data_IF_114250636744
#
_entry.id   IF_114250636744
#
_cell.length_a   1.000
_cell.length_b   1.000
_cell.length_c   1.000
_cell.angle_alpha   90.00
_cell.angle_beta   90.00
_cell.angle_gamma   90.00
#
_symmetry.space_group_name_H-M   'P 1'
#
loop_
_entity.id
_entity.type
_entity.pdbx_description
1 polymer ?
#
# COMPACT_ATOMS: atom_id res chain seq x y z
N UNK A 1 -10.02 13.00 7.05
CA UNK A 1 -9.14 13.78 6.91
C UNK A 1 -8.27 13.37 5.52
N UNK A 2 -7.54 12.73 5.02
CA UNK A 2 -6.58 12.34 4.01
C UNK A 2 -7.43 11.90 2.75
N UNK A 3 -8.04 10.89 3.01
CA UNK A 3 -8.63 10.45 1.93
C UNK A 3 -10.23 10.72 1.39
N UNK A 4 -10.79 11.64 2.54
CA UNK A 4 -11.63 12.76 2.17
C UNK A 4 -11.08 13.72 1.06
N UNK A 5 -9.74 14.26 1.45
CA UNK A 5 -8.81 15.33 0.57
C UNK A 5 -8.59 14.27 -1.18
N UNK A 6 -8.30 13.32 -0.94
CA UNK A 6 -8.16 12.21 -2.33
C UNK A 6 -9.33 12.68 -3.17
N UNK A 7 -10.54 11.98 -2.52
CA UNK A 7 -11.60 12.39 -3.03
C UNK A 7 -12.21 13.88 -3.58
N UNK A 8 -11.49 14.98 -2.78
CA UNK A 8 -11.74 16.13 -3.34
C UNK A 8 -11.34 16.60 -4.58
N UNK A 9 -9.90 16.39 -4.55
CA UNK A 9 -8.88 16.73 -5.13
C UNK A 9 -8.61 16.17 -6.62
N UNK A 10 -8.43 15.28 -6.32
CA UNK A 10 -8.44 13.94 -7.85
C UNK A 10 -9.66 13.13 -8.28
N UNK A 11 -9.36 12.72 -9.87
CA UNK A 11 -10.16 12.00 -10.16
C UNK A 11 -10.39 10.55 -9.51
N UNK A 12 -11.10 10.53 -8.41
CA UNK A 12 -11.29 8.72 -7.94
C UNK A 12 -12.56 7.63 -8.45
N UNK A 13 -12.13 7.43 -9.70
CA UNK A 13 -12.66 6.24 -9.79
C UNK A 13 -13.12 5.09 -9.04
N UNK A 14 -14.05 4.40 -8.79
CA UNK A 14 -14.35 3.11 -8.13
C UNK A 14 -14.64 2.31 -9.03
N UNK A 15 -13.85 0.67 -8.91
CA UNK A 15 -14.24 0.04 -10.00
C UNK A 15 -15.49 -0.77 -10.44
N UNK A 16 -15.97 -0.87 -9.48
CA UNK A 16 -17.75 -1.34 -9.44
C UNK A 16 -18.79 -0.01 -10.25
N UNK A 17 -17.86 1.24 -10.62
CA UNK A 17 -18.64 2.57 -11.77
C UNK A 17 -17.91 1.74 -13.04
N UNK A 18 -16.74 1.53 -12.88
CA UNK A 18 -15.52 1.21 -14.00
C UNK A 18 -16.31 -0.18 -14.90
N UNK A 19 -16.84 -1.07 -13.96
CA UNK A 19 -17.00 -1.95 -14.51
C UNK A 19 -18.74 -1.76 -14.90
N UNK A 20 -19.85 -1.28 -14.23
CA UNK A 20 -20.50 -0.99 -14.63
C UNK A 20 -21.01 -0.03 -15.96
N UNK A 21 -19.93 0.81 -16.47
CA UNK A 21 -19.24 1.61 -17.66
C UNK A 21 -18.99 0.82 -18.86
N UNK A 22 -18.36 0.08 -18.74
CA UNK A 22 -17.92 -1.11 -19.15
C UNK A 22 -19.17 -2.15 -19.98
N UNK A 23 -19.82 -2.15 -19.08
CA UNK A 23 -21.30 -3.25 -19.31
C UNK A 23 -21.97 -2.16 -20.26
N UNK A 24 -22.40 -0.97 -19.80
CA UNK A 24 -23.27 -0.17 -21.01
C UNK A 24 -22.40 0.22 -21.96
N UNK A 25 -21.18 0.26 -22.60
CA UNK A 25 -20.21 0.60 -23.80
C UNK A 25 -20.42 -0.83 -23.91
N UNK A 26 -21.24 -2.43 -23.83
CA UNK A 26 -21.02 -3.19 -25.00
C UNK A 26 -19.57 -3.97 -24.27
N UNK A 27 -18.90 -3.98 -23.60
CA UNK A 27 -17.41 -4.69 -23.11
C UNK A 27 -17.84 -5.67 -22.02
N UNK A 28 -18.42 -6.35 -21.95
CA UNK A 28 -19.38 -7.31 -21.02
C UNK A 28 -17.93 -8.52 -20.37
N UNK A 29 -17.52 -8.67 -21.17
CA UNK A 29 -16.21 -9.81 -20.95
C UNK A 29 -14.61 -9.05 -20.11
N UNK A 30 -14.89 -7.64 -20.46
CA UNK A 30 -14.09 -6.84 -19.51
C UNK A 30 -14.73 -6.41 -18.37
N UNK A 31 -15.83 -6.66 -17.99
CA UNK A 31 -16.36 -6.23 -16.79
C UNK A 31 -16.96 -7.06 -15.81
N UNK A 32 -16.94 -8.59 -16.49
CA UNK A 32 -17.21 -9.54 -16.06
C UNK A 32 -15.44 -10.12 -14.96
N UNK A 33 -14.01 -9.76 -16.13
CA UNK A 33 -13.01 -9.61 -15.59
C UNK A 33 -12.48 -9.26 -14.62
N UNK A 34 -12.98 -7.78 -14.20
CA UNK A 34 -12.75 -6.94 -13.48
C UNK A 34 -13.59 -7.23 -12.33
N UNK A 35 -14.62 -7.66 -12.43
CA UNK A 35 -15.85 -8.52 -11.28
C UNK A 35 -15.10 -9.35 -10.48
N UNK A 36 -14.86 -10.45 -11.27
CA UNK A 36 -13.64 -11.43 -11.19
C UNK A 36 -12.28 -11.26 -10.11
N UNK A 37 -11.77 -10.16 -10.81
CA UNK A 37 -10.61 -9.16 -9.81
C UNK A 37 -11.00 -8.77 -8.33
N UNK A 38 -12.34 -7.72 -8.56
CA UNK A 38 -12.39 -7.65 -7.15
C UNK A 38 -13.25 -9.04 -6.20
N UNK A 39 -13.66 -9.76 -6.44
CA UNK A 39 -13.79 -10.76 -5.79
C UNK A 39 -12.60 -11.28 -5.19
N UNK A 40 -11.26 -11.51 -6.33
CA UNK A 40 -10.04 -11.87 -5.50
C UNK A 40 -9.62 -11.04 -4.63
N UNK A 41 -9.78 -9.54 -4.85
CA UNK A 41 -9.17 -8.99 -3.39
C UNK A 41 -10.00 -8.91 -2.61
N UNK A 42 -11.35 -9.16 -2.57
CA UNK A 42 -12.01 -9.48 -1.37
C UNK A 42 -11.66 -10.43 -0.49
N UNK A 43 -11.40 -11.79 -1.33
CA UNK A 43 -10.95 -12.59 -0.34
C UNK A 43 -9.16 -12.66 -0.20
N UNK A 44 -8.48 -11.73 -0.60
CA UNK A 44 -7.11 -11.42 -0.42
C UNK A 44 -6.94 -10.38 0.61
N UNK A 45 -9.09 -10.25 1.74
CA UNK A 45 -8.70 -9.11 2.49
C UNK A 45 -8.48 -7.34 2.22
N UNK A 46 -8.54 -7.26 0.97
CA UNK A 46 -9.00 -6.16 0.36
C UNK A 46 -10.29 -5.44 0.27
N UNK A 47 -10.52 -4.72 0.76
CA UNK A 47 -11.93 -4.49 0.80
C UNK A 47 -12.87 -3.71 -0.38
N UNK A 48 -11.70 -2.35 -0.93
CA UNK A 48 -12.13 -1.49 -2.17
C UNK A 48 -10.40 -1.32 -2.44
N UNK A 49 -10.92 -1.41 -4.27
CA UNK A 49 -9.64 -0.94 -4.83
C UNK A 49 -10.10 -0.07 -6.04
N UNK A 50 -9.13 1.75 -6.06
CA UNK A 50 -9.88 2.94 -6.81
C UNK A 50 -8.99 2.91 -7.82
N UNK A 51 -9.16 3.41 -8.92
CA UNK A 51 -7.74 4.27 -9.61
C UNK A 51 -7.75 5.83 -9.58
N UNK A 52 -6.99 5.88 -8.73
CA UNK A 52 -6.67 7.40 -8.72
C UNK A 52 -6.01 8.34 -9.87
N UNK A 53 -6.72 8.78 -10.54
CA UNK A 53 -6.23 10.07 -11.39
C UNK A 53 -5.67 11.12 -11.49
N UNK A 54 -5.10 12.44 -11.96
CA UNK A 54 -4.43 13.93 -11.49
C UNK A 54 -4.10 13.58 -9.70
N UNK A 55 -3.44 12.31 -9.49
CA UNK A 55 -2.93 12.76 -8.28
C UNK A 55 -1.76 13.61 -8.02
N UNK A 56 -1.79 14.58 -7.35
CA UNK A 56 -0.62 15.45 -7.63
C UNK A 56 0.42 15.25 -6.61
N UNK A 57 2.03 15.07 -7.37
CA UNK A 57 3.05 14.91 -6.66
C UNK A 57 4.19 15.95 -6.85
N UNK A 58 4.53 16.85 -5.87
CA UNK A 58 6.22 17.55 -5.74
C UNK A 58 7.31 16.94 -5.20
N UNK A 59 8.17 16.73 -6.30
CA UNK A 59 9.31 16.49 -6.59
C UNK A 59 10.06 17.43 -5.64
N UNK A 60 10.86 17.30 -4.75
CA UNK A 60 11.26 18.77 -3.92
C UNK A 60 13.03 18.08 -4.05
N UNK A 61 14.00 19.11 -4.49
CA UNK A 61 15.25 18.93 -4.51
C UNK A 61 15.59 20.16 -3.30
N UNK A 62 15.87 19.47 -1.98
CA UNK A 62 16.72 20.55 -0.97
C UNK A 62 18.59 20.30 -0.49
N UNK A 63 18.74 19.83 -1.51
CA UNK A 63 20.35 19.13 -1.07
C UNK A 63 21.01 18.68 -2.06
N UNK A 64 22.11 17.86 -2.01
CA UNK A 64 23.30 16.83 -2.68
C UNK A 64 23.89 16.34 -1.62
N UNK A 65 24.51 15.16 -1.90
CA UNK A 65 25.28 14.20 -1.11
C UNK A 65 26.27 14.28 -2.07
N UNK A 66 27.94 13.92 -1.72
CA UNK A 66 28.81 13.05 -2.34
C UNK A 66 29.26 12.47 -2.29
N UNK A 67 28.97 11.35 -3.14
CA UNK A 67 29.69 9.50 -3.03
C UNK A 67 30.78 9.69 -1.97
N UNK A 68 30.72 8.90 -0.74
CA UNK A 68 31.92 8.91 -0.16
C UNK A 68 32.37 7.21 0.63
N UNK A 69 33.31 7.13 0.14
CA UNK A 69 33.59 5.74 0.81
C UNK A 69 33.23 4.64 1.87
N UNK A 70 32.90 5.75 3.09
CA UNK A 70 32.58 5.42 4.37
C UNK A 70 30.74 6.04 3.94
N UNK A 71 29.68 5.16 3.78
CA UNK A 71 28.11 5.89 4.08
C UNK A 71 28.03 6.86 5.45
N UNK A 72 28.67 6.60 6.34
CA UNK A 72 28.71 7.15 7.66
C UNK A 72 29.06 8.62 7.99
N UNK A 73 29.97 9.18 6.64
CA UNK A 73 30.65 10.13 6.05
C UNK A 73 30.31 11.04 5.54
N UNK A 74 29.10 10.46 4.84
CA UNK A 74 28.25 10.93 3.67
C UNK A 74 27.37 12.33 4.50
N UNK A 75 27.56 13.54 3.98
CA UNK A 75 27.08 14.73 4.41
C UNK A 75 25.98 15.02 3.26
N UNK A 76 24.75 15.63 3.86
CA UNK A 76 23.96 16.39 2.85
C UNK A 76 23.77 17.75 2.94
N UNK A 77 24.26 18.37 1.93
CA UNK A 77 24.69 19.83 1.53
C UNK A 77 23.70 20.37 0.89
N UNK A 78 23.45 22.07 1.24
CA UNK A 78 22.11 22.17 0.65
C UNK A 78 22.93 23.02 -1.01
N UNK A 79 21.79 23.17 -1.78
CA UNK A 79 21.92 23.84 -2.91
C UNK A 79 22.79 24.71 -2.74
N UNK A 80 23.34 24.99 -3.98
CA UNK A 80 24.46 26.19 -4.24
C UNK A 80 23.44 27.88 -4.14
N UNK A 81 23.49 28.49 -2.58
CA UNK A 81 23.10 29.76 -2.54
C UNK A 81 24.35 31.09 -1.76
N UNK A 82 23.48 31.77 -2.04
CA UNK A 82 24.18 33.09 -1.30
C UNK A 82 24.08 32.94 0.47
N UNK A 83 25.47 32.96 1.00
CA UNK A 83 25.79 32.97 2.09
C UNK A 83 24.74 33.94 3.17
N UNK A 84 24.88 34.73 2.43
CA UNK A 84 24.17 36.27 3.09
C UNK A 84 22.60 35.86 3.27
N UNK A 85 21.86 35.20 2.72
CA UNK A 85 20.67 34.65 2.57
C UNK A 85 20.27 33.75 3.48
N UNK A 86 19.68 34.01 4.57
CA UNK A 86 19.02 32.80 5.40
C UNK A 86 18.28 31.65 5.04
N UNK A 87 17.51 31.99 3.70
CA UNK A 87 17.09 30.94 3.18
C UNK A 87 17.42 30.18 2.58
N UNK A 88 17.20 28.80 2.49
CA UNK A 88 17.88 27.45 1.53
C UNK A 88 17.06 27.37 0.41
N UNK A 89 17.74 27.57 -0.28
CA UNK A 89 17.01 27.23 -1.80
C UNK A 89 16.23 25.73 -2.44
N UNK A 90 14.97 25.25 -3.05
CA UNK A 90 14.63 24.81 -2.96
C UNK A 90 14.06 24.51 -4.51
N UNK A 91 14.62 23.27 -5.24
CA UNK A 91 14.24 22.90 -6.78
C UNK A 91 12.77 22.35 -6.28
N UNK A 92 11.77 22.81 -7.02
CA UNK A 92 11.01 21.71 -7.15
C UNK A 92 9.69 21.36 -8.35
N UNK A 93 9.25 20.32 -8.77
CA UNK A 93 8.51 20.32 -9.54
C UNK A 93 7.93 19.51 -9.44
N UNK A 94 6.66 20.31 -9.87
CA UNK A 94 5.07 19.71 -9.17
C UNK A 94 4.26 19.07 -10.74
N UNK A 95 4.04 17.69 -10.72
CA UNK A 95 3.29 16.89 -11.90
C UNK A 95 2.38 16.25 -11.29
N UNK A 96 1.33 16.16 -11.95
CA UNK A 96 0.10 14.76 -11.87
C UNK A 96 0.32 13.72 -12.32
N UNK A 97 -0.39 12.61 -11.35
CA UNK A 97 -0.20 10.98 -11.83
C UNK A 97 -0.84 10.16 -11.86
N UNK A 98 -0.85 9.45 -11.43
CA UNK A 98 -1.93 8.04 -11.43
C UNK A 98 -1.29 7.27 -10.70
N UNK A 99 -2.24 6.81 -9.94
CA UNK A 99 -2.19 5.81 -8.43
C UNK A 99 -4.04 4.67 -8.25
N UNK A 100 -3.74 3.96 -7.69
CA UNK A 100 -4.31 2.94 -7.11
C UNK A 100 -4.36 2.98 -5.12
N UNK A 101 -5.84 3.43 -5.25
CA UNK A 101 -5.87 3.30 -3.80
C UNK A 101 -6.59 1.74 -3.53
N UNK A 102 -5.63 1.28 -2.28
CA UNK A 102 -6.17 -0.14 -1.75
C UNK A 102 -6.60 0.59 -0.27
N UNK A 103 -7.51 -0.11 0.32
CA UNK A 103 -8.16 -0.27 1.50
C UNK A 103 -8.36 -1.76 1.71
N UNK A 104 -7.68 -1.80 3.04
CA UNK A 104 -7.95 -3.20 3.68
C UNK A 104 -9.26 -3.37 4.75
N UNK A 105 -9.60 -4.78 4.54
CA UNK A 105 -11.12 -5.04 4.96
C UNK A 105 -11.46 -4.85 6.83
N UNK A 106 -12.15 -3.27 6.56
CA UNK A 106 -12.27 -3.25 8.04
C UNK A 106 -12.77 -4.78 8.96
N UNK A 107 -13.94 -5.40 8.84
CA UNK A 107 -13.89 -6.15 9.26
C UNK A 107 -13.07 -7.69 9.71
N UNK A 108 -12.18 -8.01 8.47
CA UNK A 108 -10.93 -8.88 8.85
C UNK A 108 -10.20 -8.17 9.46
N UNK A 109 -9.56 -7.31 9.42
CA UNK A 109 -8.57 -6.36 10.26
C UNK A 109 -9.02 -6.58 12.04
N UNK A 110 -10.12 -6.58 12.28
CA UNK A 110 -11.01 -6.69 13.84
C UNK A 110 -10.98 -8.00 13.38
N UNK A 111 -11.22 -9.16 13.45
CA UNK A 111 -10.87 -10.66 13.22
C UNK A 111 -9.66 -10.83 13.50
N UNK A 112 -8.89 -10.72 12.69
CA UNK A 112 -7.23 -10.67 12.77
C UNK A 112 -6.95 -10.16 13.87
N UNK A 113 -7.21 -9.16 14.22
CA UNK A 113 -6.46 -8.45 16.10
C UNK A 113 -7.39 -8.95 16.81
N UNK A 114 -8.27 -9.57 16.80
CA UNK A 114 -8.80 -10.33 17.79
C UNK A 114 -8.22 -11.75 17.89
N UNK A 115 -7.98 -12.55 16.66
CA UNK A 115 -7.52 -14.01 16.78
C UNK A 115 -5.97 -13.56 17.49
N UNK A 116 -5.12 -12.55 16.96
CA UNK A 116 -4.11 -12.23 17.83
C UNK A 116 -4.06 -12.19 19.27
N UNK A 117 -4.98 -11.73 19.59
CA UNK A 117 -5.69 -11.33 20.73
C UNK A 117 -4.98 -9.74 21.32
N UNK A 118 -5.37 -8.65 20.51
CA UNK A 118 -5.41 -7.74 20.71
C UNK A 118 -6.23 -6.72 20.87
N UNK A 119 -7.16 -6.81 20.75
CA UNK A 119 -8.90 -6.67 20.87
C UNK A 119 -10.15 -8.26 21.37
N UNK A 120 -10.89 -7.26 21.61
CA UNK A 120 -12.37 -8.35 21.15
C UNK A 120 -12.85 -8.97 20.17
N UNK A 121 -13.10 -10.09 19.80
CA UNK A 121 -13.79 -10.51 18.83
C UNK A 121 -14.74 -9.50 18.42
N UNK A 122 -15.65 -9.50 16.84
CA UNK A 122 -16.68 -8.90 16.47
C UNK A 122 -17.83 -10.16 16.67
N UNK A 123 -18.75 -9.32 16.82
CA UNK A 123 -20.14 -10.35 16.74
C UNK A 123 -20.18 -10.83 15.04
N UNK A 124 -20.96 -11.76 15.16
CA UNK A 124 -21.24 -12.71 13.70
C UNK A 124 -21.29 -11.81 12.90
N UNK A 125 -22.96 -10.83 13.11
CA UNK A 125 -23.49 -10.22 11.87
C UNK A 125 -22.94 -8.73 12.16
N UNK A 126 -21.24 -8.33 12.85
CA UNK A 126 -21.12 -6.90 12.51
C UNK A 126 -21.28 -6.47 11.35
N UNK A 127 -22.22 -5.13 10.71
CA UNK A 127 -21.89 -4.63 9.94
C UNK A 127 -20.64 -4.19 9.20
N UNK A 128 -20.38 -3.72 7.95
CA UNK A 128 -19.26 -3.55 7.75
C UNK A 128 -18.88 -1.73 7.87
N UNK A 129 -20.39 -1.02 8.58
CA UNK A 129 -20.11 0.19 8.78
C UNK A 129 -19.64 0.22 10.48
N UNK A 130 -20.06 -0.54 10.92
CA UNK A 130 -19.61 -0.70 12.47
C UNK A 130 -18.19 -1.23 12.80
N UNK A 131 -17.46 -1.90 11.41
CA UNK A 131 -16.42 -2.41 11.39
C UNK A 131 -15.34 -1.18 11.40
N UNK A 132 -15.87 -0.10 10.51
CA UNK A 132 -15.11 0.59 9.83
C UNK A 132 -15.12 2.27 11.10
N UNK A 133 -16.13 2.03 11.80
CA UNK A 133 -16.41 3.14 13.25
C UNK A 133 -14.93 2.46 13.96
N UNK A 134 -14.93 0.85 14.05
CA UNK A 134 -14.32 0.69 15.41
C UNK A 134 -12.83 0.66 14.41
N UNK A 135 -12.34 0.43 13.28
CA UNK A 135 -11.48 0.56 12.86
C UNK A 135 -10.14 2.19 13.29
N UNK A 136 -11.71 3.30 12.79
CA UNK A 136 -10.96 4.73 12.96
C UNK A 136 -11.05 4.66 14.82
N UNK A 137 -11.53 4.36 15.72
CA UNK A 137 -11.51 4.42 16.87
C UNK A 137 -10.38 3.79 17.34
N UNK A 138 -9.96 2.74 17.21
CA UNK A 138 -8.50 2.13 16.99
C UNK A 138 -7.62 2.46 16.72
N UNK A 139 -7.63 3.36 15.38
CA UNK A 139 -6.25 4.24 14.67
C UNK A 139 -6.23 5.32 15.30
N UNK A 140 -7.08 6.04 15.96
CA UNK A 140 -7.07 7.64 16.31
C UNK A 140 -7.15 7.32 17.68
N UNK A 141 -6.64 6.20 18.09
CA UNK A 141 -6.48 6.58 19.90
C UNK A 141 -5.14 6.74 20.28
N UNK A 142 -5.47 7.38 21.25
CA UNK A 142 -4.15 8.07 22.29
C UNK A 142 -4.24 7.78 23.53
N UNK A 143 -2.84 7.10 24.13
CA UNK A 143 -1.77 6.71 23.26
C UNK A 143 -2.16 5.81 22.33
N UNK A 144 -1.59 5.38 21.59
CA UNK A 144 -1.51 4.45 20.50
C UNK A 144 -1.59 3.11 21.22
N UNK A 145 -2.63 2.03 21.11
CA UNK A 145 -3.01 1.04 21.10
C UNK A 145 -2.01 -0.11 20.67
N UNK A 146 -1.80 -1.36 20.89
CA UNK A 146 -1.32 -2.68 20.21
C UNK A 146 -1.85 -3.11 18.63
N UNK A 147 -2.96 -2.44 18.88
CA UNK A 147 -4.21 -2.80 17.87
C UNK A 147 -3.72 -1.53 16.75
N UNK A 148 -3.79 -0.18 17.41
CA UNK A 148 -3.45 0.63 16.21
C UNK A 148 -1.98 0.23 15.33
N UNK A 149 -0.75 -0.32 16.42
CA UNK A 149 0.24 -0.60 16.01
C UNK A 149 0.38 -1.50 15.06
N UNK A 150 -0.21 -2.27 15.06
CA UNK A 150 -0.38 -3.64 14.14
C UNK A 150 -1.00 -3.73 12.52
N UNK A 151 -2.41 -2.85 13.03
CA UNK A 151 -2.82 -2.28 11.86
C UNK A 151 -2.22 -1.88 10.79
N UNK A 152 -0.78 -0.39 11.35
CA UNK A 152 -0.33 0.27 10.64
C UNK A 152 0.58 -0.71 9.87
N UNK A 153 1.29 -1.52 10.49
CA UNK A 153 2.24 -2.42 10.16
C UNK A 153 1.98 -3.68 8.74
N UNK A 154 0.55 -3.80 9.34
CA UNK A 154 -0.16 -4.59 8.26
C UNK A 154 -0.20 -3.83 6.70
N UNK A 155 -0.94 -3.19 7.16
CA UNK A 155 -1.06 -1.98 6.08
C UNK A 155 0.39 -1.23 4.97
N UNK A 156 1.24 -1.17 5.93
CA UNK A 156 2.59 -0.97 5.32
C UNK A 156 2.78 -2.45 4.99
N UNK A 157 3.21 -3.44 5.51
CA UNK A 157 4.04 -4.48 4.86
C UNK A 157 3.06 -5.12 3.80
N UNK A 158 1.75 -4.46 3.56
CA UNK A 158 0.49 -5.36 2.60
C UNK A 158 0.97 -4.23 1.36
N UNK A 159 0.76 -2.87 1.54
CA UNK A 159 1.46 -1.72 0.51
C UNK A 159 3.13 -2.49 -0.26
N UNK A 160 4.11 -3.23 0.42
CA UNK A 160 5.31 -3.49 -0.06
C UNK A 160 4.90 -4.40 -0.99
N UNK A 161 4.40 -5.59 -0.67
CA UNK A 161 4.28 -6.82 -0.93
C UNK A 161 2.88 -6.67 -2.90
N UNK A 162 2.30 -5.66 -2.68
CA UNK A 162 1.48 -5.00 -4.07
C UNK A 162 2.72 -3.95 -4.26
N UNK A 163 3.72 -3.41 -4.14
CA UNK A 163 4.51 -2.70 -5.18
C UNK A 163 5.07 -3.73 -5.85
N UNK A 164 5.87 -4.85 -4.83
CA UNK A 164 7.00 -6.06 -5.64
C UNK A 164 5.91 -6.88 -6.95
N UNK A 165 5.00 -7.33 -6.38
CA UNK A 165 4.18 -7.33 -7.78
C UNK A 165 3.60 -6.95 -8.85
N UNK A 166 3.27 -5.61 -8.54
CA UNK A 166 3.06 -4.68 -9.83
C UNK A 166 4.11 -4.60 -10.87
N UNK A 167 5.25 -4.68 -10.76
CA UNK A 167 6.73 -4.62 -11.41
C UNK A 167 6.50 -5.79 -13.10
N UNK A 168 5.49 -6.82 -12.47
CA UNK A 168 5.35 -7.91 -13.25
C UNK A 168 4.06 -7.85 -13.95
N UNK A 169 2.80 -6.83 -13.37
CA UNK A 169 2.02 -7.03 -14.07
C UNK A 169 1.12 -5.74 -14.69
N UNK A 170 2.40 -4.86 -14.75
CA UNK A 170 2.23 -3.16 -15.23
C UNK A 170 3.76 -2.84 -16.15
N UNK A 171 3.49 -2.04 -16.88
CA UNK A 171 4.60 -1.46 -17.68
C UNK A 171 5.90 -0.52 -16.65
N UNK A 172 5.44 -0.40 -15.47
CA UNK A 172 6.27 0.37 -14.72
C UNK A 172 7.55 -0.59 -14.18
N UNK A 173 8.52 -0.06 -13.49
CA UNK A 173 9.62 -0.56 -13.09
C UNK A 173 9.28 -0.19 -11.05
N UNK A 174 9.69 -1.53 -10.36
CA UNK A 174 9.81 -0.99 -9.15
C UNK A 174 9.91 0.27 -8.69
N UNK A 175 11.09 0.84 -8.92
CA UNK A 175 11.89 1.90 -8.93
C UNK A 175 10.82 3.14 -9.45
N UNK A 176 10.16 2.84 -10.21
CA UNK A 176 9.33 4.28 -10.59
C UNK A 176 7.92 4.77 -9.50
N UNK A 177 7.18 3.65 -8.80
CA UNK A 177 6.40 3.73 -7.96
C UNK A 177 6.74 4.24 -6.83
N UNK A 178 5.96 4.33 -6.02
CA UNK A 178 5.72 5.05 -4.50
C UNK A 178 4.28 4.77 -3.55
N UNK A 179 4.65 5.00 -2.90
CA UNK A 179 3.37 4.79 -1.99
C UNK A 179 3.25 5.63 -1.14
N UNK A 180 1.98 6.02 -0.58
CA UNK A 180 1.66 7.06 0.14
C UNK A 180 0.33 6.15 1.44
N UNK A 181 0.49 6.03 2.37
CA UNK A 181 -0.11 5.35 3.55
C UNK A 181 -1.08 6.37 3.92
N UNK A 182 -2.27 5.85 4.51
CA UNK A 182 -3.27 6.02 4.63
C UNK A 182 -3.39 5.43 6.53
N UNK A 183 -2.62 5.41 7.17
CA UNK A 183 -2.11 3.73 8.06
C UNK A 183 -3.73 4.12 9.01
N UNK A 184 -4.28 5.53 9.46
CA UNK A 184 -5.30 5.58 9.95
C UNK A 184 -6.88 4.98 9.49
N UNK A 185 -6.67 4.87 8.22
CA UNK A 185 -7.97 4.12 7.13
C UNK A 185 -7.21 2.37 6.56
N UNK A 186 -6.46 2.24 7.22
CA UNK A 186 -6.15 1.12 6.84
C UNK A 186 -5.63 1.07 5.06
N UNK A 187 -5.46 1.99 4.64
CA UNK A 187 -5.33 2.18 2.92
C UNK A 187 -3.98 2.45 2.68
N UNK A 188 -3.54 2.55 1.26
CA UNK A 188 -2.67 3.21 0.76
C UNK A 188 -2.56 3.32 -0.49
N UNK A 189 -1.93 4.41 -0.81
CA UNK A 189 -2.12 4.53 -2.45
C UNK A 189 -1.08 4.41 -2.88
N UNK A 190 -0.73 3.41 -4.07
CA UNK A 190 0.46 3.58 -4.70
C UNK A 190 0.58 4.23 -6.22
N UNK A 191 1.10 5.04 -6.49
CA UNK A 191 1.46 6.17 -7.36
C UNK A 191 2.59 5.60 -8.06
N UNK A 192 2.55 6.51 -9.73
CA UNK A 192 4.00 7.30 -10.14
C UNK A 192 4.19 7.53 -10.06
N UNK A 193 5.42 7.58 -8.93
CA UNK A 193 6.49 9.08 -8.77
C UNK A 193 7.36 9.46 -9.38
N UNK A 194 7.96 8.45 -10.20
CA UNK A 194 8.94 8.86 -11.52
C UNK A 194 8.33 7.88 -12.62
N UNK A 195 8.12 9.00 -13.68
CA UNK A 195 7.93 8.87 -15.09
C UNK A 195 8.94 9.61 -16.46
N UNK A 196 9.68 9.22 -17.22
CA UNK A 196 10.62 9.95 -17.61
C UNK A 196 10.04 9.86 -19.35
N UNK A 197 9.49 8.71 -20.07
CA UNK A 197 9.13 8.51 -21.28
C UNK A 197 8.26 7.78 -21.77
N UNK A 198 7.35 7.77 -20.87
CA UNK A 198 5.70 6.56 -20.77
C UNK A 198 4.36 7.77 -20.73
N UNK A 199 3.64 6.76 -21.18
CA UNK A 199 1.84 7.74 -20.99
C UNK A 199 1.86 7.10 -19.60
N UNK A 200 1.30 7.86 -19.16
CA UNK A 200 0.42 7.86 -17.95
C UNK A 200 -0.70 6.45 -18.36
N UNK A 201 -1.54 5.75 -17.27
CA UNK A 201 -2.42 4.49 -17.95
C UNK A 201 -1.69 3.29 -17.16
N UNK A 202 -1.10 3.11 -16.68
CA UNK A 202 -0.54 1.36 -16.72
C UNK A 202 -1.27 1.28 -15.47
N UNK A 203 -1.52 2.24 -14.43
CA UNK A 203 -1.89 1.84 -12.91
C UNK A 203 -3.16 1.16 -13.36
N UNK A 204 -4.16 2.76 -14.07
CA UNK A 204 -5.19 2.18 -14.30
C UNK A 204 -6.10 0.94 -15.08
N UNK A 205 -4.92 0.52 -16.38
CA UNK A 205 -4.98 -0.80 -16.65
C UNK A 205 -5.09 -2.07 -15.82
N UNK A 206 -3.71 -1.90 -15.55
CA UNK A 206 -3.19 -2.71 -14.24
C UNK A 206 -4.83 -3.45 -13.22
N UNK A 207 -5.35 -2.20 -12.62
CA UNK A 207 -6.45 -2.10 -11.76
C UNK A 207 -7.43 -2.99 -12.60
N UNK A 208 -7.68 -2.31 -14.10
CA UNK A 208 -9.15 -2.40 -14.70
C UNK A 208 -8.66 -4.02 -15.12
N UNK A 209 -7.89 -4.56 -15.56
CA UNK A 209 -7.47 -5.48 -16.68
C UNK A 209 -7.02 -6.96 -15.86
N UNK A 210 -6.24 -6.64 -15.01
CA UNK A 210 -5.45 -7.98 -14.08
C UNK A 210 -5.09 -7.55 -12.68
N UNK A 211 -6.44 -7.08 -12.19
CA UNK A 211 -6.32 -6.95 -10.92
C UNK A 211 -6.17 -8.18 -10.03
N UNK A 212 -6.66 -9.38 -10.59
CA UNK A 212 -6.59 -10.70 -9.91
C UNK A 212 -5.50 -11.17 -10.02
N UNK A 213 -4.68 -11.19 -10.92
CA UNK A 213 -3.48 -11.84 -11.24
C UNK A 213 -2.72 -10.97 -10.53
N UNK A 214 -2.60 -9.50 -10.16
CA UNK A 214 -1.67 -8.90 -9.61
C UNK A 214 -1.90 -9.08 -7.89
N UNK A 215 -2.71 -9.22 -7.08
CA UNK A 215 -3.26 -9.44 -6.11
C UNK A 215 -2.92 -11.09 -5.88
N UNK A 216 -3.26 -12.37 -6.50
CA UNK A 216 -2.53 -13.68 -6.34
C UNK A 216 -1.71 -13.41 -6.66
N UNK A 217 -0.72 -13.04 -7.59
CA UNK A 217 0.98 -12.72 -7.01
C UNK A 217 1.30 -12.18 -6.35
N UNK A 218 0.87 -10.75 -5.69
CA UNK A 218 1.34 -10.78 -4.34
C UNK A 218 0.89 -11.29 -3.06
N UNK A 219 -0.15 -11.93 -3.15
CA UNK A 219 -0.44 -12.44 -1.80
C UNK A 219 0.35 -13.81 -1.83
N UNK A 220 0.83 -14.75 -2.86
CA UNK A 220 1.18 -16.10 -3.01
C UNK A 220 2.42 -15.63 -2.91
N UNK A 221 3.41 -14.47 -3.14
CA UNK A 221 4.79 -14.13 -3.14
C UNK A 221 5.11 -13.71 -0.95
N UNK A 222 4.35 -13.72 -0.41
CA UNK A 222 4.10 -13.31 0.90
C UNK A 222 4.33 -14.61 1.51
N UNK A 223 4.13 -15.94 1.24
CA UNK A 223 4.28 -17.16 1.99
C UNK A 223 6.01 -17.72 2.18
N UNK A 224 6.56 -17.25 0.92
CA UNK A 224 7.89 -18.08 0.90
C UNK A 224 9.21 -16.69 0.52
N UNK A 225 10.26 -16.94 0.89
CA UNK A 225 11.52 -15.91 0.50
C UNK A 225 12.26 -16.73 0.49
N UNK A 226 13.14 -16.32 -0.54
CA UNK A 226 14.65 -17.61 -0.11
C UNK A 226 15.53 -17.72 0.38
N UNK A 227 15.58 -16.64 1.25
CA UNK A 227 16.31 -16.44 2.56
C UNK A 227 15.65 -16.81 3.41
N UNK A 228 14.36 -17.36 3.66
CA UNK A 228 13.85 -18.47 4.85
C UNK A 228 14.63 -19.45 5.36
N UNK A 229 14.24 -19.86 6.52
CA UNK A 229 13.20 -19.28 7.76
C UNK A 229 14.08 -17.81 8.20
N UNK A 230 15.29 -17.92 8.01
CA UNK A 230 16.00 -16.54 8.76
C UNK A 230 15.37 -15.64 8.39
N UNK A 231 14.91 -15.24 6.92
CA UNK A 231 14.29 -13.87 6.88
C UNK A 231 12.86 -13.45 7.51
N UNK A 232 11.72 -14.63 7.68
CA UNK A 232 10.92 -14.39 8.91
C UNK A 232 11.27 -14.59 9.61
N UNK A 233 11.94 -15.57 10.42
CA UNK A 233 12.14 -15.91 11.84
C UNK A 233 13.45 -14.22 12.42
N UNK A 234 13.78 -13.67 11.71
CA UNK A 234 14.66 -12.71 12.42
C UNK A 234 15.33 -11.59 11.77
N UNK A 235 14.34 -11.24 10.82
CA UNK A 235 14.34 -9.60 9.91
C UNK A 235 13.35 -9.73 9.45
N UNK A 236 11.81 -9.77 9.94
CA UNK A 236 10.51 -9.74 9.10
C UNK A 236 10.28 -9.68 7.65
N UNK A 237 11.43 -9.26 6.95
CA UNK A 237 11.60 -9.25 5.71
C UNK A 237 12.75 -8.38 4.88
N UNK A 238 13.01 -8.50 3.74
CA UNK A 238 14.32 -8.20 2.87
C UNK A 238 13.64 -7.84 1.79
N UNK A 239 14.92 -7.35 0.98
CA UNK A 239 14.33 -6.50 -0.68
C UNK A 239 14.53 -7.79 -1.60
N UNK A 240 14.02 -8.98 -1.17
CA UNK A 240 13.63 -10.33 -2.44
C UNK A 240 12.23 -10.32 -1.78
N UNK A 241 11.50 -10.05 -0.75
CA UNK A 241 10.30 -10.61 -0.31
C UNK A 241 9.30 -9.24 0.04
N UNK A 242 9.92 -8.55 0.69
CA UNK A 242 9.08 -6.87 1.21
C UNK A 242 9.61 -5.69 0.92
N UNK A 243 10.94 -5.56 1.21
CA UNK A 243 11.79 -4.02 1.33
C UNK A 243 11.96 -3.46 0.01
N UNK A 244 11.29 -2.15 -0.51
CA UNK A 244 11.90 -1.81 -1.67
C UNK A 244 12.95 -0.79 -1.95
N UNK A 245 13.80 -0.54 -3.03
CA UNK A 245 14.83 0.61 -3.37
C UNK A 245 14.66 1.63 -2.86
N UNK A 246 13.08 2.28 -3.48
CA UNK A 246 12.64 3.04 -3.86
C UNK A 246 11.13 3.40 -3.41
N UNK A 247 10.49 4.64 -2.86
CA UNK A 247 9.12 4.74 -2.97
C UNK A 247 8.41 4.59 -1.72
N UNK A 248 9.56 4.00 -1.03
CA UNK A 248 8.75 3.62 0.58
C UNK A 248 8.79 4.80 1.34
N UNK A 249 7.61 5.25 1.68
CA UNK A 249 6.98 6.92 2.70
C UNK A 249 8.61 6.23 4.03
N UNK A 250 8.22 5.58 4.86
CA UNK A 250 9.06 5.04 6.03
C UNK A 250 10.37 4.33 5.79
N UNK A 251 11.00 4.38 4.51
CA UNK A 251 12.30 4.19 4.44
C UNK A 251 12.68 2.20 5.04
N UNK A 252 11.39 1.69 4.70
CA UNK A 252 11.47 0.40 5.25
C UNK A 252 10.82 0.15 6.58
N UNK A 253 11.33 1.02 7.13
CA UNK A 253 11.08 0.84 8.69
C UNK A 253 10.19 0.13 9.09
N UNK A 254 9.96 -1.03 9.93
CA UNK A 254 8.77 -1.61 10.95
C UNK A 254 8.31 -2.41 9.70
N UNK A 255 9.00 -2.79 8.55
CA UNK A 255 8.40 -3.79 7.98
C UNK A 255 8.61 -5.60 8.10
N UNK A 256 7.58 -5.98 8.39
CA UNK A 256 7.11 -7.54 8.77
C UNK A 256 6.25 -8.25 7.96
N UNK A 257 7.07 -9.22 7.63
CA UNK A 257 6.41 -10.26 7.09
C UNK A 257 4.91 -10.88 7.29
N UNK A 258 5.40 -11.16 8.83
CA UNK A 258 4.82 -11.99 9.86
C UNK A 258 3.54 -11.46 10.16
N UNK A 259 3.49 -10.19 9.61
CA UNK A 259 1.62 -9.35 10.08
C UNK A 259 0.81 -10.04 9.00
N UNK A 260 1.82 -10.21 7.60
CA UNK A 260 1.13 -10.91 6.81
C UNK A 260 0.67 -12.36 6.73
N UNK A 261 1.96 -13.04 7.20
CA UNK A 261 1.79 -14.41 7.07
C UNK A 261 1.59 -15.66 8.10
N UNK A 262 1.95 -15.00 9.77
CA UNK A 262 2.24 -15.51 10.93
C UNK A 262 4.05 -15.39 11.24
N UNK A 263 3.94 -15.93 12.07
CA UNK A 263 5.52 -15.39 12.91
C UNK A 263 5.75 -14.72 12.63
N UNK A 264 7.29 -14.04 12.23
CA UNK A 264 8.23 -13.06 12.09
C UNK A 264 8.96 -12.91 13.56
N UNK A 265 9.64 -11.29 13.70
CA UNK A 265 10.44 -11.22 14.62
C UNK A 265 9.53 -10.73 16.06
N UNK A 266 8.22 -10.32 15.53
CA UNK A 266 7.20 -9.98 16.39
C UNK A 266 6.00 -11.33 17.38
N UNK A 267 6.54 -12.43 16.73
CA UNK A 267 5.91 -13.95 17.16
C UNK A 267 4.47 -13.59 16.73
N UNK A 268 3.43 -13.21 15.58
CA UNK A 268 2.28 -13.17 15.24
C UNK A 268 1.81 -14.31 14.95
N UNK A 269 0.47 -14.57 15.89
CA UNK A 269 0.10 -15.48 15.85
C UNK A 269 -0.53 -16.21 14.81
N UNK A 270 -0.97 -15.53 13.98
CA UNK A 270 -1.85 -15.55 13.06
C UNK A 270 -1.44 -14.53 11.93
N UNK A 271 -1.38 -14.76 10.74
CA UNK A 271 -1.55 -13.87 9.46
C UNK A 271 -2.55 -13.21 8.92
N UNK A 272 -2.63 -11.98 8.59
CA UNK A 272 -3.76 -11.50 7.84
C UNK A 272 -4.31 -12.36 6.70
N UNK A 273 -3.46 -12.21 6.01
CA UNK A 273 -3.47 -12.94 4.98
C UNK A 273 -4.21 -14.70 5.48
N UNK A 274 -4.12 -15.20 6.06
CA UNK A 274 -4.74 -16.74 6.56
C UNK A 274 -6.28 -16.38 7.03
N UNK A 275 -6.26 -15.07 7.87
CA UNK A 275 -7.39 -14.73 8.48
C UNK A 275 -8.42 -14.05 7.23
N UNK A 276 -7.92 -13.32 6.07
CA UNK A 276 -8.86 -13.14 5.18
C UNK A 276 -9.44 -14.20 4.23
N UNK A 277 -8.63 -15.62 3.85
CA UNK A 277 -8.67 -16.49 3.21
C UNK A 277 -10.08 -17.25 4.23
N UNK A 278 -10.33 -17.08 5.23
CA UNK A 278 -11.14 -17.65 6.43
C UNK A 278 -12.62 -17.06 6.24
N UNK A 279 -12.41 -15.49 5.90
CA UNK A 279 -13.43 -14.82 6.47
C UNK A 279 -13.91 -14.50 4.78
N UNK A 280 -13.03 -15.05 3.77
CA UNK A 280 -14.03 -14.54 2.73
C UNK A 280 -15.47 -15.19 2.37
N UNK A 281 -16.42 -14.56 2.13
CA UNK A 281 -18.41 -15.09 1.62
C UNK A 281 -18.21 -16.17 0.69
#
# INVERSE_FOLDING_TARGET
MERAFLFAECDVDELNDISTSMRNAGHAQLADRLDKGRVGATNAGIATVNVVRDFPVALVGYGYTREHASPDRARLAPLPHDRQDTRLPLVAIETRTEGILVELAPLTLWQWCARNGWCPPPSVDTPEEVARAWLLDQTYAEPETDTAAAIRRVTHAYSHLLMHALAYHSSYSSNSVAEYLLERQASTLIYVAKYSSFNLGGLATLAEQHLQRWVDSATSSAWSCVHDPICLSERGGCHKCLAVTFGCERFNKGLDRGYLVGGGPQDIREGYLFTAQQVAP
#
